data_IF_253469408056
#
_entry.id   IF_253469408056
#
_cell.length_a   1.000
_cell.length_b   1.000
_cell.length_c   1.000
_cell.angle_alpha   90.00
_cell.angle_beta   90.00
_cell.angle_gamma   90.00
#
_symmetry.space_group_name_H-M   'P 1'
#
loop_
_entity.id
_entity.type
_entity.pdbx_description
1 polymer ?
#
# COMPACT_ATOMS: atom_id res chain seq x y z
N UNK A 1 36.60 19.19 14.04
CA UNK A 1 35.44 17.68 14.35
C UNK A 1 34.06 17.75 14.02
N UNK A 2 33.75 17.24 13.21
CA UNK A 2 31.99 17.13 13.00
C UNK A 2 31.93 16.09 13.61
N UNK A 3 30.30 16.81 14.32
CA UNK A 3 29.27 15.73 15.35
C UNK A 3 29.46 14.72 14.58
N UNK A 4 29.61 13.56 15.07
CA UNK A 4 29.14 12.56 14.37
C UNK A 4 27.75 12.52 15.22
N UNK A 5 26.63 12.91 14.31
CA UNK A 5 25.07 12.67 14.55
C UNK A 5 24.80 11.14 14.88
N UNK A 6 24.51 10.54 16.19
CA UNK A 6 24.03 9.18 17.27
C UNK A 6 23.60 8.48 16.01
N UNK A 7 22.43 8.97 14.90
CA UNK A 7 21.56 8.39 14.25
C UNK A 7 22.05 8.96 12.76
N UNK A 8 22.03 8.22 11.77
CA UNK A 8 22.15 8.32 10.40
C UNK A 8 21.02 8.97 9.67
N UNK A 9 20.99 10.05 9.14
CA UNK A 9 20.12 11.07 8.69
C UNK A 9 19.32 10.45 7.82
N UNK A 10 19.32 9.32 7.08
CA UNK A 10 18.10 8.32 6.21
C UNK A 10 17.69 7.68 6.90
N UNK A 11 17.75 7.03 8.11
CA UNK A 11 16.81 6.85 9.52
C UNK A 11 15.38 7.77 9.78
N UNK A 12 15.58 8.92 9.97
CA UNK A 12 15.17 9.99 9.97
C UNK A 12 13.88 10.36 8.98
N UNK A 13 14.84 9.94 7.54
CA UNK A 13 13.24 10.46 7.02
C UNK A 13 13.01 8.96 7.03
N UNK A 14 12.86 7.74 7.09
CA UNK A 14 12.39 6.27 7.19
C UNK A 14 11.26 6.67 8.26
N UNK A 15 11.79 7.18 9.34
CA UNK A 15 10.88 7.42 9.98
C UNK A 15 10.01 8.64 9.93
N UNK A 16 10.12 9.38 8.87
CA UNK A 16 8.89 10.32 8.66
C UNK A 16 8.05 9.96 7.54
N UNK A 17 8.93 9.13 6.73
CA UNK A 17 7.87 8.54 5.99
C UNK A 17 6.83 7.49 6.50
N UNK A 18 6.96 7.01 7.73
CA UNK A 18 6.56 5.97 8.07
C UNK A 18 5.15 6.66 8.97
N UNK A 19 5.67 8.38 9.67
CA UNK A 19 4.37 9.01 9.94
C UNK A 19 3.28 9.68 9.14
N UNK A 20 4.21 9.63 7.64
CA UNK A 20 3.52 10.10 6.39
C UNK A 20 2.51 9.04 6.02
N UNK A 21 3.19 8.05 5.79
CA UNK A 21 2.33 6.64 5.43
C UNK A 21 1.10 6.77 6.44
N UNK A 22 1.57 6.46 8.11
CA UNK A 22 -0.01 6.25 9.03
C UNK A 22 -0.91 7.20 8.90
N UNK A 23 -0.45 8.61 8.96
CA UNK A 23 -1.87 9.46 9.01
C UNK A 23 -2.18 9.48 7.53
N UNK A 24 -1.51 9.64 6.35
CA UNK A 24 -2.19 9.77 5.63
C UNK A 24 -2.82 8.38 5.09
N UNK A 25 -2.66 7.34 5.16
CA UNK A 25 -3.84 5.91 4.76
C UNK A 25 -4.85 5.94 5.84
N UNK A 26 -4.09 6.51 7.00
CA UNK A 26 -5.22 6.84 8.08
C UNK A 26 -6.48 7.44 7.87
N UNK A 27 -6.41 8.69 7.20
CA UNK A 27 -7.05 9.79 6.58
C UNK A 27 -8.38 9.28 5.71
N UNK A 28 -7.41 8.42 4.80
CA UNK A 28 -7.76 7.88 3.74
C UNK A 28 -9.30 6.77 4.14
N UNK A 29 -8.73 5.61 5.31
CA UNK A 29 -9.54 4.81 5.63
C UNK A 29 -10.50 4.78 6.21
N UNK A 30 -10.30 6.36 7.43
CA UNK A 30 -11.15 7.34 7.98
C UNK A 30 -12.46 7.24 7.17
N UNK A 31 -12.58 7.61 6.06
CA UNK A 31 -13.68 7.18 5.62
C UNK A 31 -14.63 5.87 5.43
N UNK A 32 -13.81 4.64 6.05
CA UNK A 32 -14.76 3.75 6.22
C UNK A 32 -15.94 4.04 7.44
N UNK A 33 -15.19 4.78 8.59
CA UNK A 33 -15.43 5.28 9.45
C UNK A 33 -16.99 5.99 9.28
N UNK A 34 -16.50 7.02 8.75
CA UNK A 34 -17.65 7.92 8.42
C UNK A 34 -18.25 7.40 7.61
N UNK A 35 -18.51 6.45 6.65
CA UNK A 35 -19.68 6.15 5.57
C UNK A 35 -21.10 5.89 6.17
N UNK A 36 -21.14 5.29 7.54
CA UNK A 36 -22.36 5.02 8.46
C UNK A 36 -22.93 6.60 8.37
N UNK A 37 -21.80 7.21 8.81
CA UNK A 37 -22.69 8.54 9.08
C UNK A 37 -23.05 9.65 7.73
N UNK A 38 -22.82 9.21 6.39
CA UNK A 38 -22.80 10.07 5.74
C UNK A 38 -24.42 9.69 4.84
N UNK A 39 -24.29 8.00 4.44
CA UNK A 39 -25.42 7.00 4.74
C UNK A 39 -26.86 7.77 5.45
N UNK A 40 -26.68 7.75 6.93
CA UNK A 40 -27.50 7.82 7.88
C UNK A 40 -28.16 9.40 7.52
N UNK A 41 -27.24 10.51 7.21
CA UNK A 41 -27.39 11.98 7.27
C UNK A 41 -28.09 12.17 5.63
N UNK A 42 -27.29 11.27 4.77
CA UNK A 42 -28.44 11.96 3.30
C UNK A 42 -29.16 11.12 2.76
N UNK A 43 -29.27 9.64 3.31
CA UNK A 43 -30.08 8.60 2.88
C UNK A 43 -29.37 8.11 1.53
N UNK A 44 -27.90 8.28 1.43
CA UNK A 44 -27.73 8.18 0.08
C UNK A 44 -27.47 6.50 -0.11
N UNK A 45 -27.68 5.86 -1.49
CA UNK A 45 -27.05 4.16 -2.15
C UNK A 45 -25.68 4.08 -1.07
N UNK A 46 -25.54 2.32 -0.86
CA UNK A 46 -24.27 2.46 -0.22
C UNK A 46 -23.45 2.17 -1.47
N UNK A 47 -23.66 2.41 -2.96
CA UNK A 47 -22.90 2.12 -4.16
C UNK A 47 -22.10 3.57 -3.88
N UNK A 48 -23.11 4.35 -4.14
CA UNK A 48 -22.74 5.88 -4.68
C UNK A 48 -22.11 6.36 -3.24
N UNK A 49 -21.98 6.18 -2.12
CA UNK A 49 -21.09 6.76 -1.22
C UNK A 49 -20.14 5.69 -1.09
N UNK A 50 -19.96 4.14 -1.32
CA UNK A 50 -18.78 3.52 -1.33
C UNK A 50 -18.06 3.89 -2.92
N UNK A 51 -18.66 4.70 -4.11
CA UNK A 51 -17.42 5.04 -5.37
C UNK A 51 -16.75 6.22 -5.15
N UNK A 52 -17.30 7.39 -3.68
CA UNK A 52 -16.35 8.09 -3.35
C UNK A 52 -15.22 7.36 -3.02
N UNK A 53 -14.76 6.36 -2.52
CA UNK A 53 -13.86 5.75 -2.07
C UNK A 53 -12.87 4.91 -3.55
N UNK A 54 -13.63 4.07 -4.04
CA UNK A 54 -13.42 3.98 -5.39
C UNK A 54 -12.98 4.82 -6.39
N UNK A 55 -13.08 6.35 -6.73
CA UNK A 55 -12.73 7.22 -7.15
C UNK A 55 -11.28 7.89 -6.90
N UNK A 56 -11.35 7.98 -5.25
CA UNK A 56 -10.18 7.91 -4.48
C UNK A 56 -9.06 7.03 -5.12
N UNK A 57 -9.33 5.52 -5.04
CA UNK A 57 -8.16 4.70 -5.21
C UNK A 57 -8.04 4.97 -6.81
N UNK A 58 -8.53 4.73 -7.31
CA UNK A 58 -8.64 5.35 -9.24
C UNK A 58 -7.43 6.01 -9.59
N UNK A 59 -7.84 7.22 -8.68
CA UNK A 59 -6.75 8.58 -8.94
C UNK A 59 -6.09 8.73 -8.49
N UNK A 60 -5.69 8.10 -7.02
CA UNK A 60 -4.61 7.95 -5.97
C UNK A 60 -3.37 6.78 -7.63
N UNK A 61 -4.26 5.93 -8.25
CA UNK A 61 -2.96 5.73 -9.43
C UNK A 61 -2.74 5.62 -10.33
N UNK A 62 -3.64 6.36 -11.08
CA UNK A 62 -3.19 7.75 -11.98
C UNK A 62 -2.56 8.25 -12.31
N UNK A 63 -2.88 9.06 -10.75
CA UNK A 63 -1.61 10.29 -10.41
C UNK A 63 0.17 9.74 -10.09
N UNK A 64 -0.03 8.82 -9.63
CA UNK A 64 1.73 7.93 -9.54
C UNK A 64 2.37 8.38 -10.81
N UNK A 65 1.91 8.25 -11.68
CA UNK A 65 2.92 8.77 -13.13
C UNK A 65 3.40 10.07 -12.43
N UNK A 66 2.62 11.00 -12.61
CA UNK A 66 2.71 12.60 -12.33
C UNK A 66 3.69 12.84 -11.23
N UNK A 67 3.45 11.96 -10.10
CA UNK A 67 3.98 11.89 -9.29
C UNK A 67 5.57 12.18 -8.83
N UNK A 68 6.24 11.00 -9.99
CA UNK A 68 7.54 10.56 -10.19
C UNK A 68 8.15 11.78 -11.00
N UNK A 69 7.53 12.66 -12.28
CA UNK A 69 7.43 13.68 -13.07
C UNK A 69 7.67 14.60 -12.21
N UNK A 70 6.66 14.86 -11.29
CA UNK A 70 6.99 16.11 -10.20
C UNK A 70 8.25 16.03 -9.34
N UNK A 71 8.63 14.73 -9.05
CA UNK A 71 9.69 14.35 -7.73
C UNK A 71 10.96 15.25 -8.63
N UNK A 72 11.29 14.08 -9.93
CA UNK A 72 12.18 14.71 -10.91
C UNK A 72 12.04 16.12 -11.10
N UNK A 73 11.44 17.05 -11.52
CA UNK A 73 11.10 18.18 -11.75
C UNK A 73 11.39 19.64 -11.34
N UNK A 74 10.82 19.19 -9.76
CA UNK A 74 10.92 20.28 -8.32
C UNK A 74 11.69 19.58 -6.92
N UNK A 75 11.67 18.11 -7.04
CA UNK A 75 12.35 17.71 -6.10
C UNK A 75 11.11 17.15 -5.00
N UNK A 76 11.63 15.72 -4.11
CA UNK A 76 10.22 15.01 -3.58
C UNK A 76 9.80 16.12 -2.42
N UNK A 77 10.56 16.74 -1.56
CA UNK A 77 9.93 18.01 -0.82
C UNK A 77 9.08 19.14 -0.96
N UNK A 78 9.11 19.91 -2.45
CA UNK A 78 8.27 20.48 -3.07
C UNK A 78 7.01 19.61 -3.07
N UNK A 79 7.24 18.59 -3.80
CA UNK A 79 6.09 17.34 -4.42
C UNK A 79 5.54 16.98 -2.72
N UNK A 80 6.13 16.83 -1.93
CA UNK A 80 5.30 15.92 -0.83
C UNK A 80 4.86 16.74 -0.14
N UNK A 81 5.11 18.69 -0.14
CA UNK A 81 4.25 19.19 0.64
C UNK A 81 3.31 19.74 0.08
N UNK A 82 3.44 19.90 -1.17
CA UNK A 82 1.96 20.31 -2.23
C UNK A 82 1.31 19.56 -2.05
N UNK A 83 1.25 18.16 -2.08
CA UNK A 83 0.93 16.87 -2.12
C UNK A 83 -0.54 16.73 -0.86
N UNK A 84 0.58 17.15 0.16
CA UNK A 84 0.08 17.07 1.79
C UNK A 84 -1.04 18.18 2.02
N UNK A 85 -0.59 19.51 1.06
CA UNK A 85 -1.74 20.58 1.43
C UNK A 85 -2.62 19.79 0.46
N UNK A 86 -2.74 19.80 -1.15
CA UNK A 86 -3.81 19.30 -1.58
C UNK A 86 -4.77 18.03 -0.61
N UNK A 87 -4.06 17.04 -0.46
CA UNK A 87 -4.85 16.30 0.19
C UNK A 87 -5.54 16.83 1.82
N UNK A 88 -4.64 17.54 2.45
CA UNK A 88 -5.91 17.94 3.46
C UNK A 88 -6.68 19.52 3.09
N UNK A 89 -6.72 20.06 1.91
CA UNK A 89 -7.73 20.86 1.14
C UNK A 89 -8.63 19.72 0.68
N UNK A 90 -8.50 18.69 0.61
CA UNK A 90 -9.65 17.59 -0.32
C UNK A 90 -10.25 17.45 1.18
N UNK A 91 -9.90 16.94 1.84
CA UNK A 91 -10.91 16.66 3.09
C UNK A 91 -11.58 17.60 3.75
N UNK A 92 -10.42 19.17 3.64
CA UNK A 92 -11.49 20.13 4.10
C UNK A 92 -12.47 20.24 3.87
N UNK A 93 -12.51 20.78 2.07
CA UNK A 93 -13.75 21.21 1.49
C UNK A 93 -14.54 19.84 1.73
N UNK A 94 -14.34 18.58 1.68
CA UNK A 94 -15.33 17.87 1.60
C UNK A 94 -16.27 17.14 2.93
N UNK A 95 -15.73 18.33 4.24
CA UNK A 95 -16.63 18.75 5.36
C UNK A 95 -18.03 19.74 4.78
N UNK A 96 -17.79 20.42 3.94
CA UNK A 96 -18.85 21.31 3.32
C UNK A 96 -19.61 20.62 2.43
N UNK A 97 -19.50 19.38 1.89
CA UNK A 97 -20.17 19.10 0.67
C UNK A 97 -21.62 18.16 1.47
N UNK A 98 -22.51 18.41 0.58
CA UNK A 98 -23.94 18.12 0.62
C UNK A 98 -24.33 17.18 -0.46
N UNK A 99 -23.84 16.84 -1.54
CA UNK A 99 -24.01 16.29 -2.67
C UNK A 99 -23.13 15.20 -3.02
N UNK A 100 -23.55 14.19 -3.47
CA UNK A 100 -22.59 12.79 -3.43
C UNK A 100 -21.13 13.15 -4.68
N UNK A 101 -21.22 14.46 -5.70
CA UNK A 101 -20.85 14.41 -6.42
C UNK A 101 -19.31 15.75 -6.02
N UNK A 102 -19.65 16.54 -4.87
CA UNK A 102 -18.79 17.02 -3.79
C UNK A 102 -17.74 16.14 -3.45
N UNK A 103 -18.31 15.14 -3.06
CA UNK A 103 -17.33 14.12 -2.08
C UNK A 103 -16.19 13.37 -3.11
N UNK A 104 -17.07 13.31 -4.72
CA UNK A 104 -16.12 12.72 -5.81
C UNK A 104 -14.88 13.60 -6.19
N UNK A 105 -15.00 15.03 -6.69
CA UNK A 105 -14.24 15.76 -6.80
C UNK A 105 -13.65 16.08 -5.16
N UNK A 106 -13.43 16.35 -4.45
CA UNK A 106 -13.08 16.95 -3.10
C UNK A 106 -11.83 15.77 -2.40
N UNK A 107 -12.95 14.18 -1.71
CA UNK A 107 -12.56 13.27 -1.46
C UNK A 107 -12.03 12.65 -2.27
N UNK A 108 -12.46 12.34 -3.52
CA UNK A 108 -12.15 11.23 -4.42
C UNK A 108 -11.20 12.21 -5.10
N UNK A 109 -11.01 13.15 -5.97
CA UNK A 109 -9.93 13.63 -7.08
C UNK A 109 -9.03 14.05 -6.13
N UNK A 110 -9.14 15.51 -5.28
CA UNK A 110 -8.61 16.07 -4.80
C UNK A 110 -7.75 15.24 -3.60
N UNK A 111 -7.97 14.93 -2.83
CA UNK A 111 -7.59 13.67 -1.80
C UNK A 111 -6.50 12.83 -2.11
N UNK A 112 -7.43 12.20 -3.55
CA UNK A 112 -6.21 10.98 -3.75
C UNK A 112 -5.39 11.58 -4.74
N UNK A 113 -5.28 12.44 -5.29
CA UNK A 113 -4.06 13.12 -5.84
C UNK A 113 -3.18 13.32 -5.18
N UNK A 114 -4.02 14.32 -3.95
CA UNK A 114 -2.89 14.88 -2.81
C UNK A 114 -1.98 13.74 -2.45
N UNK A 115 -3.10 12.61 -1.99
CA UNK A 115 -2.25 11.19 -1.25
C UNK A 115 -0.83 10.85 -1.65
N UNK A 116 -1.22 10.27 -3.21
CA UNK A 116 -0.18 10.16 -4.20
C UNK A 116 0.91 11.02 -4.43
N UNK A 117 1.03 12.12 -4.31
CA UNK A 117 1.98 12.95 -4.29
C UNK A 117 3.07 13.44 -2.89
N UNK A 118 2.13 13.38 -1.56
CA UNK A 118 2.73 13.00 -0.39
C UNK A 118 2.94 11.91 0.10
N UNK A 119 2.81 10.47 -0.64
CA UNK A 119 3.25 9.62 -0.08
C UNK A 119 4.14 8.36 -0.94
N UNK A 120 3.73 6.82 -1.31
CA UNK A 120 4.21 6.11 -1.69
C UNK A 120 5.66 6.82 -2.57
N UNK A 121 5.33 7.44 -3.81
CA UNK A 121 5.87 7.56 -4.96
C UNK A 121 7.52 8.18 -4.77
N UNK A 122 7.31 10.24 -3.77
CA UNK A 122 8.56 10.16 -3.34
C UNK A 122 8.85 9.93 -2.05
N UNK A 123 8.66 8.59 -1.41
CA UNK A 123 9.32 8.43 -0.49
C UNK A 123 10.29 7.07 -0.24
N UNK A 124 9.83 6.52 -1.95
CA UNK A 124 10.66 5.36 -3.13
C UNK A 124 11.67 5.82 -3.62
N UNK A 125 11.42 7.18 -4.11
CA UNK A 125 12.71 7.95 -4.62
C UNK A 125 13.45 8.32 -3.60
N UNK A 126 13.12 8.58 -2.62
CA UNK A 126 14.01 9.53 -1.51
C UNK A 126 14.78 8.13 -0.86
N UNK A 127 14.04 6.75 -0.51
CA UNK A 127 15.07 6.07 0.05
C UNK A 127 16.25 5.13 -0.61
N UNK A 128 15.84 4.92 -1.70
CA UNK A 128 16.74 4.67 -3.43
C UNK A 128 17.61 5.00 -3.33
N UNK A 129 17.84 6.54 -2.98
CA UNK A 129 18.76 7.80 -2.96
C UNK A 129 19.76 7.76 -1.71
N UNK A 130 19.05 7.45 -0.27
CA UNK A 130 20.04 7.46 0.87
C UNK A 130 20.25 5.84 1.55
N UNK A 131 19.75 5.02 0.85
CA UNK A 131 20.05 3.66 1.24
C UNK A 131 20.28 2.23 -0.37
N UNK A 132 21.63 2.12 -0.01
CA UNK A 132 22.06 1.20 -1.27
C UNK A 132 21.97 -0.15 -0.84
N UNK A 133 22.86 -0.57 0.56
CA UNK A 133 22.87 -1.99 1.13
C UNK A 133 21.48 -2.47 1.81
N UNK A 134 20.97 -1.20 2.49
CA UNK A 134 19.77 -1.67 3.18
C UNK A 134 18.69 -0.98 3.13
N UNK A 135 18.25 -0.78 1.85
CA UNK A 135 17.37 -0.40 1.31
C UNK A 135 16.00 -1.17 1.31
N UNK A 136 15.93 -2.43 1.34
CA UNK A 136 15.14 -3.29 1.66
C UNK A 136 14.69 -3.72 3.18
N UNK A 137 15.76 -2.87 4.25
CA UNK A 137 15.28 -2.78 5.36
C UNK A 137 14.28 -1.88 5.25
N UNK A 138 14.74 -0.28 5.00
CA UNK A 138 14.21 1.21 4.75
C UNK A 138 12.88 0.82 4.12
N UNK A 139 12.61 0.37 3.29
CA UNK A 139 11.21 0.06 2.28
C UNK A 139 10.12 -1.10 3.69
N UNK A 140 10.55 -1.78 4.07
CA UNK A 140 9.70 -3.05 5.01
C UNK A 140 9.56 -1.59 6.10
N UNK A 141 10.04 -0.85 6.95
CA UNK A 141 9.73 -0.23 7.91
C UNK A 141 8.90 1.34 7.30
N UNK A 142 9.41 1.90 6.17
CA UNK A 142 8.20 2.54 5.25
C UNK A 142 6.64 1.96 5.07
N UNK A 143 6.64 1.04 4.24
CA UNK A 143 5.53 0.43 4.54
C UNK A 143 4.22 -0.47 6.07
N UNK A 144 5.82 -0.98 6.89
CA UNK A 144 5.08 -0.84 8.40
C UNK A 144 4.42 0.74 8.80
N UNK A 145 5.05 1.37 8.52
CA UNK A 145 3.58 2.75 8.27
C UNK A 145 2.18 2.45 7.77
N UNK A 146 2.66 1.66 7.00
CA UNK A 146 0.93 1.82 6.41
C UNK A 146 0.15 0.83 7.33
N UNK A 147 0.41 -0.15 8.24
CA UNK A 147 0.08 -0.97 9.21
C UNK A 147 -0.57 0.11 10.12
N UNK A 148 0.18 0.99 10.65
CA UNK A 148 -0.25 1.77 11.68
C UNK A 148 -1.58 2.98 10.79
N UNK A 149 -1.52 2.97 10.01
CA UNK A 149 -2.54 3.64 9.81
C UNK A 149 -3.85 3.10 10.02
N UNK A 150 -4.34 1.89 10.77
CA UNK A 150 -5.30 1.16 11.07
C UNK A 150 -5.51 1.69 12.48
N UNK A 151 -4.63 2.36 13.70
CA UNK A 151 -5.09 2.54 14.79
C UNK A 151 -5.59 3.56 14.31
N UNK A 152 -5.97 4.19 13.75
CA UNK A 152 -6.27 6.00 13.83
C UNK A 152 -7.72 5.30 13.50
N UNK A 153 -8.33 4.45 13.50
CA UNK A 153 -10.15 4.56 13.12
C UNK A 153 -10.85 4.27 14.28
N UNK A 154 -10.55 3.86 16.04
CA UNK A 154 -10.87 4.46 17.01
C UNK A 154 -11.03 5.68 17.60
N UNK A 155 -9.70 6.37 16.63
CA UNK A 155 -10.22 7.65 17.29
C UNK A 155 -10.63 8.43 16.14
N UNK A 156 -10.67 8.06 14.87
CA UNK A 156 -11.99 8.79 14.14
C UNK A 156 -13.16 8.86 14.38
N UNK A 157 -13.30 7.19 14.96
CA UNK A 157 -14.72 7.08 15.75
C UNK A 157 -15.08 7.73 17.03
N UNK A 158 -14.13 8.35 17.49
CA UNK A 158 -14.41 8.96 18.90
C UNK A 158 -14.91 10.74 18.57
N UNK A 159 -13.87 10.77 17.27
CA UNK A 159 -13.65 12.41 17.15
C UNK A 159 -15.41 12.64 16.64
N UNK A 160 -16.14 11.43 15.74
CA UNK A 160 -17.09 11.23 15.22
C UNK A 160 -18.44 12.13 16.29
N UNK A 161 -18.33 11.37 17.10
CA UNK A 161 -19.04 11.35 18.37
C UNK A 161 -19.07 12.95 19.04
N UNK A 162 -17.55 13.53 18.56
CA UNK A 162 -17.69 14.68 19.38
C UNK A 162 -17.69 15.52 18.89
N UNK A 163 -17.51 15.77 17.68
CA UNK A 163 -17.22 16.89 16.54
C UNK A 163 -18.15 16.77 14.39
N UNK A 164 -18.83 15.55 15.10
CA UNK A 164 -19.70 15.08 13.57
C UNK A 164 -18.54 14.35 12.49
N UNK A 165 -18.86 14.25 11.81
CA UNK A 165 -17.96 13.82 10.66
C UNK A 165 -17.53 14.85 9.97
N UNK A 166 -18.00 15.73 9.93
CA UNK A 166 -17.84 17.03 8.86
C UNK A 166 -16.27 18.04 10.23
N UNK A 167 -16.37 17.90 11.28
CA UNK A 167 -15.50 18.13 12.24
C UNK A 167 -14.05 17.14 12.19
N UNK A 168 -14.77 15.92 12.12
CA UNK A 168 -13.68 14.84 11.70
C UNK A 168 -12.56 15.03 10.57
N UNK A 169 -13.22 15.61 9.55
CA UNK A 169 -12.10 16.06 8.05
C UNK A 169 -11.61 17.28 8.30
N UNK A 170 -12.47 18.17 9.41
CA UNK A 170 -11.23 19.44 9.78
C UNK A 170 -10.16 18.80 9.99
N UNK A 171 -10.44 18.01 11.36
CA UNK A 171 -9.54 18.00 12.70
C UNK A 171 -8.36 17.00 11.47
N UNK A 172 -8.41 16.24 10.86
CA UNK A 172 -7.71 15.56 10.29
C UNK A 172 -7.11 16.27 9.05
N UNK A 173 -8.05 17.32 8.30
CA UNK A 173 -7.16 18.43 7.34
C UNK A 173 -5.82 19.14 8.54
N UNK A 174 -6.56 19.63 9.27
CA UNK A 174 -5.77 20.39 10.28
C UNK A 174 -4.64 19.51 10.78
N UNK A 175 -4.94 18.38 11.14
CA UNK A 175 -3.48 17.45 11.86
C UNK A 175 -2.26 17.13 10.69
N UNK A 176 -3.19 16.64 9.43
CA UNK A 176 -2.27 16.49 8.61
C UNK A 176 -1.83 17.96 7.67
N UNK A 177 -1.72 18.59 7.94
CA UNK A 177 -0.89 20.29 7.64
C UNK A 177 -0.12 20.96 8.79
N UNK A 178 -0.77 20.63 9.90
CA UNK A 178 0.40 21.22 10.74
C UNK A 178 1.39 19.95 11.22
N UNK A 179 0.78 19.08 11.55
CA UNK A 179 1.91 17.57 11.68
C UNK A 179 3.03 17.54 10.33
N UNK A 180 2.45 17.17 9.42
CA UNK A 180 3.05 16.57 8.37
C UNK A 180 4.28 17.87 7.81
N UNK A 181 3.49 18.84 7.31
CA UNK A 181 3.98 20.14 6.30
C UNK A 181 5.51 20.45 7.18
N UNK A 182 5.14 20.56 8.31
CA UNK A 182 6.78 21.14 8.94
C UNK A 182 7.78 19.51 9.21
N UNK A 183 7.31 18.66 9.42
CA UNK A 183 8.18 17.22 10.11
C UNK A 183 8.45 17.12 8.04
N UNK A 184 8.07 16.97 7.04
CA UNK A 184 8.48 17.03 5.58
C UNK A 184 9.60 17.94 5.27
N UNK A 185 9.18 19.02 5.60
CA UNK A 185 10.02 20.74 5.69
C UNK A 185 11.37 20.56 6.30
N UNK A 186 11.50 20.10 7.08
CA UNK A 186 12.33 19.79 8.24
C UNK A 186 13.63 18.73 7.87
N UNK A 187 13.46 18.06 7.76
CA UNK A 187 13.80 16.49 7.85
C UNK A 187 14.02 15.85 6.82
N UNK A 188 13.19 15.87 5.44
CA UNK A 188 13.13 15.02 4.32
C UNK A 188 14.60 15.73 3.47
N UNK A 189 15.08 15.44 2.65
CA UNK A 189 16.47 15.65 2.00
C UNK A 189 16.45 14.87 0.93
N UNK A 190 17.03 15.32 -0.62
CA UNK A 190 16.46 14.87 -1.84
C UNK A 190 17.90 13.51 -1.17
N UNK A 191 19.02 13.98 -1.61
CA UNK A 191 20.01 13.26 -1.37
C UNK A 191 20.90 13.28 -0.26
N UNK A 192 21.73 12.40 0.09
CA UNK A 192 22.75 12.45 1.13
C UNK A 192 23.86 13.37 0.69
N UNK A 193 24.35 13.03 -0.31
CA UNK A 193 25.58 14.40 -0.70
C UNK A 193 25.08 15.69 -0.47
N UNK A 194 23.81 16.29 -0.54
CA UNK A 194 23.12 17.86 0.11
C UNK A 194 23.62 18.06 1.25
N UNK A 195 23.78 17.09 1.96
CA UNK A 195 24.20 17.12 3.85
C UNK A 195 25.71 16.56 3.42
N UNK A 196 26.63 16.46 2.80
CA UNK A 196 28.06 15.85 2.69
C UNK A 196 28.06 14.51 3.48
N UNK A 197 27.12 13.53 3.08
CA UNK A 197 26.90 12.30 3.84
C UNK A 197 27.24 11.38 2.42
N UNK A 198 27.47 10.31 2.45
CA UNK A 198 27.26 8.99 1.62
C UNK A 198 25.92 7.97 1.96
N UNK A 199 25.44 7.25 0.44
CA UNK A 199 24.60 6.58 0.82
C UNK A 199 25.23 5.59 2.02
N UNK A 200 24.10 4.73 3.13
CA UNK A 200 23.77 4.13 4.16
C UNK A 200 25.31 4.39 5.48
N UNK A 201 25.97 5.50 4.83
CA UNK A 201 26.71 6.49 5.42
C UNK A 201 28.14 5.53 5.64
N UNK A 202 28.38 4.88 4.68
CA UNK A 202 29.48 3.81 3.89
C UNK A 202 30.32 4.94 3.60
N UNK A 203 31.79 5.38 4.61
CA UNK A 203 32.79 5.96 4.02
C UNK A 203 33.40 5.33 2.69
N UNK A 204 33.00 3.95 2.48
CA UNK A 204 33.84 3.07 1.28
C UNK A 204 33.52 3.69 -0.24
N UNK A 205 32.40 4.11 -0.21
CA UNK A 205 31.62 5.21 -1.04
C UNK A 205 31.79 6.24 -1.58
N UNK A 206 32.33 6.65 -2.59
CA UNK A 206 32.81 8.35 -2.77
C UNK A 206 31.58 9.08 -2.77
N UNK A 207 31.99 10.34 -2.05
CA UNK A 207 30.65 11.25 -2.40
C UNK A 207 30.80 12.48 -3.33
N UNK A 208 30.85 11.40 -4.62
CA UNK A 208 30.46 12.11 -5.62
C UNK A 208 29.36 12.96 -6.21
N UNK A 209 29.54 14.20 -6.44
CA UNK A 209 28.33 14.51 -7.15
C UNK A 209 27.64 14.82 -8.42
N UNK A 210 27.28 13.99 -8.52
CA UNK A 210 26.42 13.49 -9.92
C UNK A 210 25.21 14.67 -10.22
N UNK A 211 26.14 15.25 -11.12
CA UNK A 211 25.32 16.29 -11.74
C UNK A 211 24.75 15.62 -13.03
N UNK A 212 23.67 15.85 -12.89
CA UNK A 212 22.66 15.56 -13.89
C UNK A 212 22.22 14.49 -14.85
N UNK A 213 21.33 13.85 -14.85
CA UNK A 213 21.19 12.70 -15.86
C UNK A 213 21.86 11.48 -16.70
N UNK A 214 22.79 10.98 -15.77
CA UNK A 214 23.88 9.84 -16.43
C UNK A 214 22.81 8.58 -15.58
N UNK A 215 21.66 8.80 -16.29
CA UNK A 215 21.70 7.03 -16.58
C UNK A 215 22.67 5.60 -17.12
N UNK A 216 23.65 5.59 -16.84
CA UNK A 216 24.52 4.76 -16.92
C UNK A 216 24.82 3.83 -16.37
N UNK A 217 24.11 2.57 -16.65
CA UNK A 217 24.01 1.25 -15.85
C UNK A 217 25.71 1.09 -15.15
N UNK A 218 26.08 1.04 -14.17
CA UNK A 218 27.11 0.30 -13.57
C UNK A 218 27.20 -1.21 -14.34
N UNK A 219 27.71 -1.79 -15.02
CA UNK A 219 27.98 -3.08 -15.73
C UNK A 219 28.74 -3.82 -14.18
N UNK A 220 27.61 -4.36 -13.21
CA UNK A 220 28.53 -5.49 -12.34
C UNK A 220 28.63 -6.74 -13.32
N UNK A 221 30.16 -6.63 -13.12
CA UNK A 221 30.87 -7.75 -13.72
C UNK A 221 30.58 -9.17 -12.79
N UNK A 222 29.36 -9.50 -12.95
CA UNK A 222 28.71 -11.02 -12.89
C UNK A 222 28.42 -11.84 -14.06
N UNK A 223 29.36 -12.41 -14.59
CA UNK A 223 28.94 -13.07 -15.76
C UNK A 223 28.17 -14.31 -15.90
N UNK A 224 26.79 -13.72 -16.19
CA UNK A 224 25.77 -14.50 -16.40
C UNK A 224 24.43 -13.70 -17.43
N UNK A 225 24.16 -13.96 -18.30
CA UNK A 225 23.55 -12.73 -19.37
C UNK A 225 22.25 -12.88 -18.43
N UNK A 226 22.33 -11.34 -18.10
CA UNK A 226 21.22 -10.33 -17.45
C UNK A 226 20.28 -10.19 -18.43
N UNK A 227 19.06 -10.74 -18.45
CA UNK A 227 18.42 -10.25 -19.44
C UNK A 227 17.59 -9.06 -19.56
N UNK A 228 18.04 -7.82 -19.83
CA UNK A 228 17.30 -6.64 -19.44
C UNK A 228 16.11 -6.70 -19.76
N UNK A 229 15.55 -6.19 -18.70
CA UNK A 229 13.92 -6.12 -18.56
C UNK A 229 13.24 -4.59 -18.98
N UNK A 230 12.94 -4.44 -19.92
CA UNK A 230 12.25 -3.71 -19.88
C UNK A 230 10.07 -3.43 -19.89
N UNK A 231 9.92 -2.25 -19.59
CA UNK A 231 8.30 -2.68 -19.44
C UNK A 231 7.76 -3.05 -20.60
N UNK A 232 8.33 -2.92 -21.18
CA UNK A 232 7.52 -3.01 -22.90
C UNK A 232 7.91 -4.74 -23.29
N UNK A 233 8.80 -5.22 -22.94
CA UNK A 233 9.37 -6.54 -22.64
C UNK A 233 8.55 -7.70 -22.08
N UNK A 234 8.73 -6.89 -20.16
CA UNK A 234 7.93 -7.69 -19.41
C UNK A 234 6.37 -7.59 -19.92
N UNK A 235 5.61 -6.38 -20.17
CA UNK A 235 4.20 -6.51 -20.76
C UNK A 235 3.69 -7.25 -21.63
N UNK A 236 4.39 -8.13 -22.46
CA UNK A 236 4.38 -9.16 -23.58
C UNK A 236 4.51 -10.63 -23.18
N UNK A 237 4.99 -10.56 -21.66
CA UNK A 237 4.67 -12.12 -20.94
C UNK A 237 3.68 -11.69 -20.09
N UNK A 238 2.87 -13.23 -20.00
CA UNK A 238 1.80 -13.91 -19.06
C UNK A 238 2.02 -13.23 -17.79
N UNK A 239 3.24 -14.08 -17.34
CA UNK A 239 3.52 -13.20 -16.11
C UNK A 239 3.80 -12.19 -15.26
N UNK A 240 3.83 -11.39 -16.45
CA UNK A 240 3.57 -10.14 -15.84
C UNK A 240 2.14 -9.77 -15.55
N UNK A 241 1.23 -9.88 -16.20
CA UNK A 241 -0.09 -9.80 -16.31
C UNK A 241 -0.96 -10.83 -14.80
N UNK A 242 -0.39 -11.78 -14.74
CA UNK A 242 -0.44 -12.72 -13.59
C UNK A 242 -0.02 -12.25 -12.31
N UNK A 243 1.28 -11.33 -12.38
CA UNK A 243 1.84 -10.79 -11.33
C UNK A 243 1.00 -9.15 -11.13
N UNK A 244 0.31 -9.01 -12.06
CA UNK A 244 -0.58 -7.57 -11.81
C UNK A 244 -1.72 -8.11 -11.04
N UNK A 245 -2.56 -9.15 -11.76
CA UNK A 245 -3.58 -9.37 -11.18
C UNK A 245 -3.83 -9.88 -9.70
N UNK A 246 -2.32 -10.53 -9.46
CA UNK A 246 -2.23 -10.87 -7.61
C UNK A 246 -2.84 -9.48 -7.15
N UNK A 247 -1.87 -7.93 -7.00
CA UNK A 247 -2.34 -7.72 -5.95
C UNK A 247 -3.33 -6.76 -6.33
N UNK A 248 -3.98 -6.71 -7.82
CA UNK A 248 -5.31 -6.38 -8.06
C UNK A 248 -6.49 -7.40 -7.33
N UNK A 249 -6.74 -8.88 -7.04
CA UNK A 249 -7.22 -9.44 -6.15
C UNK A 249 -7.03 -9.19 -4.92
N UNK A 250 -5.84 -9.18 -4.65
CA UNK A 250 -5.53 -9.80 -2.83
C UNK A 250 -6.13 -8.27 -2.49
N UNK A 251 -5.52 -7.21 -2.68
CA UNK A 251 -5.55 -6.01 -2.05
C UNK A 251 -6.81 -4.78 -2.82
N UNK A 252 -6.59 -4.85 -4.27
CA UNK A 252 -7.25 -4.25 -5.14
C UNK A 252 -8.48 -4.40 -4.29
N UNK A 253 -9.29 -5.44 -4.95
CA UNK A 253 -10.65 -6.25 -4.92
C UNK A 253 -11.04 -6.44 -3.19
N UNK A 254 -10.47 -7.52 -2.75
CA UNK A 254 -10.71 -8.22 -1.49
C UNK A 254 -11.02 -7.02 -0.31
N UNK A 255 -9.67 -6.64 -0.60
CA UNK A 255 -9.06 -5.80 1.42
C UNK A 255 -10.08 -4.79 0.84
N UNK A 256 -10.07 -3.89 -0.26
CA UNK A 256 -10.49 -2.60 -0.23
C UNK A 256 -12.28 -2.66 0.12
N UNK A 257 -12.69 -3.70 -0.58
CA UNK A 257 -14.17 -4.22 -0.40
C UNK A 257 -14.28 -4.16 1.31
N UNK A 258 -13.73 -5.34 1.75
CA UNK A 258 -14.00 -5.88 3.41
C UNK A 258 -13.43 -4.35 4.29
N UNK A 259 -12.89 -3.96 3.69
CA UNK A 259 -12.28 -2.63 4.89
C UNK A 259 -13.34 -1.47 4.52
N UNK A 260 -13.77 -0.51 3.24
CA UNK A 260 -14.80 -0.15 2.93
C UNK A 260 -16.56 -0.54 3.85
N UNK A 261 -16.72 -1.58 3.73
CA UNK A 261 -17.82 -1.69 4.00
C UNK A 261 -17.92 -2.72 5.28
N UNK A 262 -16.45 -2.86 6.20
CA UNK A 262 -16.18 -3.51 7.47
C UNK A 262 -17.47 -2.83 8.58
N UNK A 263 -17.36 -1.49 8.87
CA UNK A 263 -17.86 -0.17 9.79
C UNK A 263 -19.22 -0.83 9.67
N UNK A 264 -19.54 0.10 8.63
CA UNK A 264 -21.45 -0.18 8.48
C UNK A 264 -21.84 -1.71 8.04
N UNK A 265 -21.37 -2.88 8.01
CA UNK A 265 -21.25 -4.45 8.30
C UNK A 265 -22.22 -4.15 9.25
N UNK A 266 -20.60 -3.86 10.27
CA UNK A 266 -20.77 -4.35 11.63
C UNK A 266 -21.87 -3.46 12.32
N UNK A 267 -22.38 -2.04 11.94
CA UNK A 267 -22.97 -1.46 12.67
C UNK A 267 -24.47 -2.31 12.07
N UNK A 268 -25.14 -2.50 10.92
CA UNK A 268 -26.09 -3.33 10.62
C UNK A 268 -26.27 -4.56 11.49
N UNK A 269 -25.51 -5.05 11.88
CA UNK A 269 -25.51 -6.58 12.45
C UNK A 269 -25.78 -5.95 14.41
N UNK A 270 -25.66 -4.35 14.63
CA UNK A 270 -25.78 -4.53 16.11
C UNK A 270 -24.34 -3.80 16.77
N UNK A 271 -23.49 -3.54 16.19
CA UNK A 271 -22.14 -2.96 16.99
C UNK A 271 -22.79 -1.80 17.25
N UNK A 272 -21.84 -1.24 17.77
CA UNK A 272 -21.09 0.41 17.53
C UNK A 272 -20.12 0.59 16.74
N UNK A 273 -20.31 2.03 15.98
CA UNK A 273 -19.13 2.16 14.90
C UNK A 273 -17.78 2.20 15.94
N UNK A 274 -17.28 2.81 16.84
CA UNK A 274 -16.57 2.46 18.02
C UNK A 274 -16.14 1.64 18.15
N UNK A 275 -16.86 0.64 18.23
CA UNK A 275 -16.66 -1.13 18.60
C UNK A 275 -16.01 -1.65 17.29
N UNK A 276 -16.63 -1.35 16.03
CA UNK A 276 -16.70 -1.83 14.69
C UNK A 276 -14.89 -1.50 14.43
N UNK A 277 -15.00 0.09 14.57
CA UNK A 277 -13.37 0.43 14.24
C UNK A 277 -12.59 0.07 15.38
N UNK A 278 -12.82 -0.40 16.24
CA UNK A 278 -11.77 -0.40 17.05
C UNK A 278 -11.12 -2.43 16.77
N UNK A 279 -12.25 -3.13 16.39
CA UNK A 279 -11.78 -4.33 15.86
C UNK A 279 -11.04 -4.29 14.52
N UNK A 280 -11.41 -2.92 13.58
CA UNK A 280 -10.63 -3.07 12.32
C UNK A 280 -9.25 -2.51 12.60
N UNK A 281 -8.88 -1.89 13.64
CA UNK A 281 -7.52 -1.64 14.42
C UNK A 281 -6.59 -3.11 14.09
N UNK A 282 -7.28 -4.04 14.72
CA UNK A 282 -6.62 -5.31 14.96
C UNK A 282 -6.17 -5.88 13.81
N UNK A 283 -6.42 -5.40 12.40
CA UNK A 283 -6.79 -6.07 11.17
C UNK A 283 -4.69 -5.04 10.74
N UNK A 284 -5.32 -4.23 11.49
CA UNK A 284 -3.72 -3.23 10.88
C UNK A 284 -2.29 -3.56 11.64
N UNK A 285 -2.60 -4.41 12.82
CA UNK A 285 -1.40 -4.74 13.83
C UNK A 285 -0.94 -5.92 13.73
N UNK A 286 -2.10 -7.14 13.32
CA UNK A 286 -1.85 -8.19 12.91
C UNK A 286 -1.37 -8.52 11.17
N UNK A 287 -1.74 -7.37 10.24
CA UNK A 287 -0.93 -7.09 9.11
C UNK A 287 0.86 -6.99 9.48
N UNK A 288 0.72 -5.69 10.08
CA UNK A 288 1.83 -5.73 10.40
C UNK A 288 3.07 -6.73 10.83
N UNK A 289 1.97 -7.72 11.86
CA UNK A 289 2.88 -9.33 12.54
C UNK A 289 3.04 -10.17 11.21
N UNK A 290 1.95 -9.98 9.91
CA UNK A 290 1.78 -10.86 8.72
C UNK A 290 3.17 -10.33 8.16
N UNK A 291 3.13 -9.19 7.74
CA UNK A 291 4.51 -8.65 7.08
C UNK A 291 5.76 -9.13 7.75
N UNK A 292 6.14 -9.21 8.86
CA UNK A 292 7.29 -9.67 9.45
C UNK A 292 7.13 -11.21 9.13
N UNK A 293 6.45 -11.75 9.23
CA UNK A 293 6.28 -13.74 9.62
C UNK A 293 6.34 -13.93 7.55
N UNK A 294 6.29 -12.69 7.19
CA UNK A 294 6.46 -13.07 5.30
C UNK A 294 7.88 -13.28 4.90
N UNK A 295 8.75 -12.77 5.86
CA UNK A 295 10.12 -13.25 5.62
C UNK A 295 10.69 -14.99 5.29
N UNK A 296 9.63 -15.48 6.30
CA UNK A 296 9.23 -17.39 5.65
C UNK A 296 9.33 -17.65 4.35
N UNK A 297 8.85 -16.33 3.46
CA UNK A 297 9.00 -17.18 1.98
C UNK A 297 10.48 -16.64 1.45
N UNK A 298 11.49 -16.19 2.58
CA UNK A 298 12.59 -17.26 1.79
C UNK A 298 13.16 -18.74 1.79
N UNK A 299 12.48 -19.26 2.95
CA UNK A 299 12.32 -20.81 2.64
C UNK A 299 11.40 -21.67 2.49
N UNK A 300 10.49 -21.37 2.08
CA UNK A 300 8.98 -22.01 2.18
C UNK A 300 8.86 -21.60 0.24
N UNK A 301 9.42 -20.48 0.38
CA UNK A 301 8.86 -20.14 -1.15
C UNK A 301 7.84 -18.68 -1.36
N UNK A 302 7.47 -18.49 -2.60
CA UNK A 302 6.68 -17.72 -1.99
C UNK A 302 5.68 -18.15 -2.62
N UNK A 303 5.43 -19.04 -3.15
CA UNK A 303 3.84 -19.72 -3.60
C UNK A 303 3.46 -20.09 -2.28
N UNK A 304 4.22 -20.65 -1.46
CA UNK A 304 3.52 -21.79 -0.15
C UNK A 304 3.17 -20.63 1.02
N UNK A 305 3.82 -19.50 0.89
CA UNK A 305 3.66 -18.48 1.75
C UNK A 305 2.34 -17.49 1.44
N UNK A 306 2.29 -17.26 -0.04
CA UNK A 306 1.14 -16.81 -0.33
C UNK A 306 -0.17 -18.02 -0.66
N UNK A 307 -0.21 -19.27 -0.09
CA UNK A 307 -1.39 -20.46 0.01
C UNK A 307 -1.24 -20.42 1.36
N UNK A 308 -0.27 -20.47 2.10
CA UNK A 308 -0.97 -20.28 3.80
C UNK A 308 -1.38 -18.90 4.15
N UNK A 309 -0.74 -17.35 3.57
CA UNK A 309 -1.32 -16.23 3.83
C UNK A 309 -2.94 -16.24 3.38
N UNK A 310 -3.48 -17.01 2.15
CA UNK A 310 -4.96 -16.78 1.85
C UNK A 310 -5.44 -17.70 2.36
N UNK A 311 -5.10 -19.03 2.97
CA UNK A 311 -6.03 -19.75 3.76
C UNK A 311 -6.43 -19.41 4.79
N UNK A 312 -5.54 -18.70 5.23
CA UNK A 312 -5.57 -17.98 6.98
C UNK A 312 -6.64 -16.68 6.67
N UNK A 313 -5.87 -15.68 5.51
CA UNK A 313 -7.08 -14.84 5.37
C UNK A 313 -8.73 -14.92 4.65
N UNK A 314 -9.01 -16.22 4.21
CA UNK A 314 -10.04 -16.70 3.53
C UNK A 314 -10.90 -17.45 4.58
N UNK A 315 -9.90 -17.77 5.80
CA UNK A 315 -10.78 -18.51 6.88
C UNK A 315 -11.52 -17.04 7.86
N UNK A 316 -10.70 -16.32 8.15
CA UNK A 316 -11.75 -14.80 8.68
C UNK A 316 -12.37 -14.22 8.01
N UNK A 317 -12.76 -14.73 6.71
CA UNK A 317 -13.74 -14.33 5.98
C UNK A 317 -14.98 -15.00 5.72
N UNK A 318 -14.62 -16.23 5.69
CA UNK A 318 -15.57 -17.27 5.96
C UNK A 318 -16.53 -17.28 7.34
N UNK A 319 -15.72 -16.79 8.51
CA UNK A 319 -16.10 -16.57 10.03
C UNK A 319 -17.03 -15.48 9.54
N UNK A 320 -16.43 -14.12 8.99
CA UNK A 320 -17.58 -13.07 8.46
C UNK A 320 -18.73 -13.53 7.86
N UNK A 321 -18.68 -13.90 7.02
CA UNK A 321 -19.69 -14.42 6.57
C UNK A 321 -21.25 -15.45 7.19
N UNK A 322 -20.58 -16.14 8.51
CA UNK A 322 -21.63 -16.45 9.88
C UNK A 322 -22.37 -15.32 10.68
N UNK A 323 -21.18 -14.21 10.86
CA UNK A 323 -22.11 -13.60 11.76
C UNK A 323 -23.34 -12.59 10.99
N UNK A 324 -24.12 -12.81 12.03
CA UNK A 324 -25.65 -12.25 11.75
C UNK A 324 -26.09 -11.35 12.65
N UNK A 325 -25.75 -11.44 14.14
CA UNK A 325 -25.98 -10.28 15.20
C UNK A 325 -24.74 -10.32 16.18
N UNK A 326 -24.90 -9.46 17.31
CA UNK A 326 -23.45 -9.18 18.12
C UNK A 326 -23.53 -10.24 19.43
N UNK A 327 -24.53 -11.38 18.87
CA UNK A 327 -24.03 -12.22 20.09
C UNK A 327 -22.51 -12.56 20.81
N UNK A 328 -21.74 -12.68 19.11
CA UNK A 328 -20.52 -13.59 19.33
C UNK A 328 -19.51 -12.65 18.57
N UNK A 329 -19.70 -11.66 19.68
CA UNK A 329 -17.84 -10.79 19.25
C UNK A 329 -16.80 -11.28 18.92
N UNK A 330 -16.19 -12.05 18.99
CA UNK A 330 -15.40 -13.04 18.88
C UNK A 330 -15.28 -13.22 17.39
N UNK A 331 -16.21 -13.43 16.27
CA UNK A 331 -16.09 -13.54 15.16
C UNK A 331 -15.20 -12.45 14.45
N UNK A 332 -15.71 -11.22 14.84
CA UNK A 332 -15.26 -9.90 14.29
C UNK A 332 -14.18 -9.93 14.62
N UNK A 333 -13.46 -9.95 16.03
CA UNK A 333 -12.27 -10.11 16.27
C UNK A 333 -11.33 -11.45 15.19
N UNK A 334 -11.54 -12.45 15.55
CA UNK A 334 -11.22 -13.62 14.23
C UNK A 334 -11.02 -13.09 13.16
N UNK A 335 -11.93 -12.60 12.55
CA UNK A 335 -11.93 -12.30 11.35
C UNK A 335 -10.73 -10.94 11.41
N UNK A 336 -10.47 -9.81 11.74
CA UNK A 336 -9.49 -8.86 11.81
C UNK A 336 -8.27 -9.45 11.69
N UNK A 337 -7.93 -10.55 12.75
CA UNK A 337 -7.06 -10.64 12.91
C UNK A 337 -6.50 -11.98 12.03
N UNK A 338 -7.11 -12.72 11.79
CA UNK A 338 -6.93 -13.85 10.46
C UNK A 338 -6.42 -13.08 9.11
N UNK A 339 -7.57 -12.25 8.79
CA UNK A 339 -7.62 -11.34 7.20
C UNK A 339 -6.11 -10.32 7.58
N UNK A 340 -6.04 -9.80 8.83
CA UNK A 340 -4.70 -8.61 8.86
C UNK A 340 -3.52 -10.14 8.19
N UNK A 341 -3.49 -10.56 9.34
CA UNK A 341 -2.04 -11.62 9.06
C UNK A 341 -1.79 -12.14 7.57
N UNK A 342 -3.23 -12.58 7.36
CA UNK A 342 -3.19 -13.66 6.17
C UNK A 342 -2.46 -12.69 5.10
N UNK A 343 -3.31 -11.42 4.98
CA UNK A 343 -2.51 -10.36 3.77
C UNK A 343 -1.14 -9.59 4.33
N UNK A 344 -0.85 -9.56 4.99
CA UNK A 344 0.47 -9.16 5.99
C UNK A 344 1.40 -10.13 5.12
N UNK A 345 1.09 -11.33 5.55
CA UNK A 345 2.31 -12.54 5.07
C UNK A 345 2.77 -12.23 3.35
N UNK A 346 1.36 -12.11 2.51
CA UNK A 346 1.46 -11.67 1.37
C UNK A 346 2.12 -11.15 0.41
N UNK A 347 2.15 -9.65 1.46
CA UNK A 347 2.71 -8.42 1.23
C UNK A 347 4.08 -8.66 0.75
N UNK A 348 5.03 -8.81 1.52
CA UNK A 348 6.07 -9.00 0.75
C UNK A 348 6.38 -10.28 0.07
N UNK A 349 5.85 -11.06 -0.27
CA UNK A 349 5.90 -12.40 -1.09
C UNK A 349 5.54 -11.53 -2.59
N UNK A 350 4.92 -11.13 -2.54
CA UNK A 350 4.11 -10.73 -4.20
C UNK A 350 4.97 -9.57 -4.90
N UNK A 351 5.68 -8.56 -3.56
CA UNK A 351 6.88 -7.84 -4.02
C UNK A 351 8.24 -8.70 -4.34
N UNK A 352 8.66 -9.45 -3.85
CA UNK A 352 10.02 -10.21 -4.03
C UNK A 352 9.39 -11.92 -5.61
N UNK A 353 8.24 -12.05 -6.02
CA UNK A 353 7.84 -12.19 -7.18
C UNK A 353 8.04 -12.03 -8.05
N UNK A 354 8.20 -10.41 -8.13
CA UNK A 354 8.51 -9.76 -9.86
C UNK A 354 9.54 -9.02 -9.85
N UNK A 355 10.21 -9.62 -8.58
CA UNK A 355 11.94 -8.90 -8.26
C UNK A 355 12.40 -10.30 -8.55
N UNK A 356 11.92 -11.88 -8.44
CA UNK A 356 12.26 -12.77 -8.68
C UNK A 356 12.16 -13.35 -10.20
N UNK A 357 10.95 -12.72 -10.99
CA UNK A 357 10.79 -12.88 -12.53
C UNK A 357 11.57 -11.93 -13.44
N UNK A 358 11.46 -10.67 -13.21
CA UNK A 358 12.12 -9.62 -13.54
C UNK A 358 12.84 -8.87 -12.98
N UNK A 359 14.48 -9.40 -13.34
CA UNK A 359 15.46 -8.99 -12.61
C UNK A 359 16.19 -7.76 -13.69
N UNK A 360 16.67 -7.03 -13.09
CA UNK A 360 17.67 -6.21 -13.66
C UNK A 360 17.32 -4.41 -13.09
N UNK A 361 17.80 -3.63 -13.41
CA UNK A 361 17.87 -2.32 -13.16
C UNK A 361 16.34 -1.47 -13.43
N UNK A 362 15.86 -1.74 -14.50
CA UNK A 362 14.48 -1.39 -14.49
C UNK A 362 13.10 -1.87 -14.03
N UNK A 363 13.59 -2.90 -12.71
CA UNK A 363 12.92 -3.52 -12.18
C UNK A 363 11.56 -2.32 -11.77
N UNK A 364 11.69 -1.46 -10.99
CA UNK A 364 11.04 -0.90 -9.75
C UNK A 364 10.10 -0.26 -10.74
N UNK A 365 10.37 0.04 -12.58
CA UNK A 365 9.09 0.46 -12.82
C UNK A 365 7.86 -0.82 -12.47
N UNK A 366 8.57 -1.98 -13.42
CA UNK A 366 7.41 -2.87 -13.66
C UNK A 366 6.80 -2.89 -12.33
N UNK A 367 7.70 -2.90 -11.08
CA UNK A 367 6.60 -3.19 -10.00
C UNK A 367 6.09 -2.02 -9.70
N UNK A 368 5.74 -1.07 -10.39
CA UNK A 368 5.09 0.31 -10.51
C UNK A 368 4.00 0.02 -11.11
N UNK A 369 3.54 -0.90 -12.43
CA UNK A 369 2.46 -1.19 -13.11
C UNK A 369 2.34 -2.11 -11.95
N UNK A 370 2.67 -3.18 -11.60
CA UNK A 370 2.01 -4.09 -10.84
C UNK A 370 1.52 -3.33 -9.82
N UNK A 371 1.50 -2.44 -8.89
CA UNK A 371 1.19 -2.01 -7.94
C UNK A 371 -0.08 -0.78 -8.88
N UNK A 372 -0.05 -0.68 -9.58
CA UNK A 372 -1.16 0.28 -10.14
C UNK A 372 -2.33 -0.46 -10.45
N UNK A 373 -2.40 -2.23 -10.59
CA UNK A 373 -3.08 -3.02 -10.67
C UNK A 373 -3.80 -3.08 -9.34
N UNK A 374 -3.40 -2.74 -8.15
CA UNK A 374 -3.68 -2.47 -6.67
C UNK A 374 -4.92 -1.57 -7.20
N UNK A 375 -4.45 -0.23 -7.06
CA UNK A 375 -4.68 0.90 -7.41
C UNK A 375 -6.74 0.61 -8.35
N UNK A 376 -6.38 -0.40 -10.01
CA UNK A 376 -7.61 -0.56 -10.48
C UNK A 376 -8.27 -1.36 -9.65
N UNK A 377 -8.11 -2.43 -9.31
CA UNK A 377 -8.82 -3.14 -7.77
C UNK A 377 -9.43 -2.50 -7.22
N UNK A 378 -9.00 -1.55 -6.60
CA UNK A 378 -9.35 -1.03 -5.51
C UNK A 378 -10.41 0.31 -5.89
N UNK A 379 -10.33 0.93 -7.19
CA UNK A 379 -11.77 1.65 -7.60
C UNK A 379 -12.83 0.71 -7.95
N UNK A 380 -12.55 -0.52 -7.92
CA UNK A 380 -13.76 -1.54 -8.06
C UNK A 380 -14.46 -2.28 -6.98
N UNK A 381 -13.40 -2.57 -5.75
CA UNK A 381 -13.81 -3.23 -4.33
C UNK A 381 -14.90 -2.44 -3.97
N UNK A 382 -14.71 -1.00 -3.30
CA UNK A 382 -15.94 -0.84 -2.30
C UNK A 382 -17.62 -0.31 -3.24
N UNK A 383 -17.03 0.01 -4.54
CA UNK A 383 -18.63 -0.07 -5.05
C UNK A 383 -19.13 -1.02 -5.57
N UNK A 384 -18.63 -2.31 -5.56
CA UNK A 384 -19.05 -3.59 -6.08
C UNK A 384 -19.80 -4.12 -4.58
N UNK A 385 -18.96 -3.77 -3.70
CA UNK A 385 -19.49 -4.47 -2.05
C UNK A 385 -20.78 -3.77 -2.12
N UNK A 386 -20.67 -2.02 -2.20
CA UNK A 386 -22.20 -1.40 -2.25
C UNK A 386 -23.08 -1.41 -3.19
N UNK A 387 -22.78 -2.22 -5.16
CA UNK A 387 -24.23 -2.41 -5.44
C UNK A 387 -24.73 -3.60 -5.48
N UNK A 388 -23.70 -4.96 -4.55
CA UNK A 388 -24.06 -6.06 -4.22
C UNK A 388 -25.04 -5.87 -2.99
N UNK A 389 -24.67 -5.14 -2.33
CA UNK A 389 -26.02 -4.93 -0.98
C UNK A 389 -27.30 -4.11 -1.49
N UNK A 390 -27.09 -3.09 -2.52
CA UNK A 390 -28.15 -2.45 -2.93
C UNK A 390 -29.13 -3.34 -3.74
N UNK A 391 -28.41 -4.25 -4.36
CA UNK A 391 -29.14 -5.59 -5.22
C UNK A 391 -29.49 -6.67 -4.44
N UNK A 392 -28.97 -6.89 -3.60
CA UNK A 392 -29.34 -8.34 -2.83
C UNK A 392 -29.87 -7.87 -1.01
N UNK A 393 -30.14 -6.93 -0.97
CA UNK A 393 -30.25 -6.48 0.92
C UNK A 393 -28.71 -7.08 1.67
N UNK A 394 -27.76 -7.49 1.55
CA UNK A 394 -26.80 -8.61 2.01
C UNK A 394 -25.45 -8.56 1.51
N UNK A 395 -24.37 -8.11 2.48
CA UNK A 395 -22.82 -8.40 2.10
C UNK A 395 -22.93 -10.08 1.61
N UNK A 396 -23.25 -11.05 1.77
CA UNK A 396 -22.97 -12.20 1.88
C UNK A 396 -21.77 -12.64 0.26
N UNK A 397 -22.72 -12.07 -0.39
CA UNK A 397 -22.34 -12.44 -1.97
C UNK A 397 -20.89 -11.68 -2.13
N UNK A 398 -20.80 -10.37 -1.93
CA UNK A 398 -19.83 -9.64 -1.42
C UNK A 398 -18.46 -10.37 -0.83
N UNK A 399 -18.55 -10.58 0.56
CA UNK A 399 -17.59 -11.49 0.86
C UNK A 399 -17.40 -12.90 0.32
N UNK A 400 -18.25 -13.88 -0.68
CA UNK A 400 -18.01 -14.53 -1.31
C UNK A 400 -16.96 -13.87 -2.56
N UNK A 401 -17.09 -13.20 -3.42
CA UNK A 401 -16.58 -12.69 -4.51
C UNK A 401 -14.90 -12.16 -3.41
N UNK A 402 -14.84 -11.36 -2.55
CA UNK A 402 -13.86 -11.07 -1.64
C UNK A 402 -13.02 -12.85 -1.59
N UNK A 403 -13.47 -13.08 -1.20
CA UNK A 403 -12.50 -14.95 -1.14
C UNK A 403 -12.04 -15.19 -2.13
N UNK A 404 -13.07 -15.25 -3.33
CA UNK A 404 -12.92 -16.11 -4.43
C UNK A 404 -11.93 -15.33 -5.11
N UNK A 405 -11.77 -13.73 -5.06
CA UNK A 405 -10.57 -12.54 -5.35
C UNK A 405 -9.49 -12.93 -4.90
N UNK A 406 -9.54 -13.33 -3.70
CA UNK A 406 -7.81 -13.65 -2.75
C UNK A 406 -7.44 -15.25 -3.17
N UNK A 407 -8.31 -15.98 -3.48
CA UNK A 407 -8.13 -17.20 -3.79
C UNK A 407 -7.61 -16.97 -5.64
N UNK A 408 -7.87 -15.98 -6.10
CA UNK A 408 -7.68 -16.21 -7.73
C UNK A 408 -6.14 -15.08 -7.26
N UNK A 409 -5.69 -14.30 -6.67
CA UNK A 409 -4.79 -13.59 -6.68
C UNK A 409 -3.62 -14.12 -6.09
N UNK A 410 -4.23 -15.79 -5.46
CA UNK A 410 -3.23 -16.42 -4.95
C UNK A 410 -2.71 -17.62 -6.35
N UNK A 411 -3.62 -17.77 -6.70
CA UNK A 411 -3.54 -18.38 -7.97
C UNK A 411 -2.65 -18.30 -9.08
N UNK A 412 -3.10 -16.60 -9.06
CA UNK A 412 -1.85 -16.01 -10.40
C UNK A 412 -0.22 -16.04 -9.75
N UNK A 413 -0.04 -16.16 -8.64
CA UNK A 413 1.62 -16.42 -8.36
C UNK A 413 2.11 -17.93 -8.42
N UNK A 414 1.14 -19.32 -8.20
CA UNK A 414 1.35 -20.04 -8.82
C UNK A 414 1.52 -19.73 -10.27
N UNK A 415 0.92 -19.76 -10.85
CA UNK A 415 0.89 -19.85 -12.64
C UNK A 415 1.95 -18.82 -13.18
N UNK A 416 2.79 -17.82 -11.98
CA UNK A 416 3.70 -16.80 -12.57
C UNK A 416 4.83 -17.68 -12.01
N UNK A 417 4.52 -18.15 -11.22
CA UNK A 417 5.98 -19.56 -10.85
C UNK A 417 7.06 -19.31 -10.70
N UNK A 418 7.45 -18.16 -9.76
CA UNK A 418 8.45 -17.32 -9.19
C UNK A 418 9.99 -18.19 -8.84
N UNK A 419 9.15 -19.58 -8.02
CA UNK A 419 10.38 -20.40 -7.63
C UNK A 419 10.92 -21.17 -8.58
N UNK A 420 10.66 -21.22 -9.86
CA UNK A 420 11.30 -22.34 -10.84
C UNK A 420 12.32 -21.28 -11.37
N UNK A 421 12.45 -19.69 -11.54
CA UNK A 421 13.05 -18.63 -11.88
C UNK A 421 14.14 -18.76 -11.05
N UNK A 422 14.16 -18.67 -9.70
CA UNK A 422 14.75 -19.00 -8.44
C UNK A 422 15.70 -19.88 -8.98
N UNK A 423 15.29 -21.39 -8.99
CA UNK A 423 16.15 -22.50 -9.13
C UNK A 423 17.02 -22.45 -10.33
N UNK A 424 16.41 -21.61 -11.47
CA UNK A 424 17.34 -21.90 -12.82
C UNK A 424 18.38 -20.99 -12.63
N UNK A 425 18.31 -19.71 -11.58
CA UNK A 425 19.13 -18.94 -11.27
C UNK A 425 20.33 -19.44 -10.75
N UNK A 426 20.31 -20.17 -9.86
CA UNK A 426 21.37 -20.81 -8.88
C UNK A 426 21.84 -22.18 -9.72
N UNK A 427 21.15 -22.66 -11.05
CA UNK A 427 21.87 -23.73 -11.40
C UNK A 427 23.36 -22.95 -12.26
N UNK A 428 25.01 -23.03 -11.66
CA UNK A 428 25.59 -22.57 -12.84
C UNK A 428 25.38 -22.89 -14.24
N UNK A 429 25.51 -22.01 -15.47
CA UNK A 429 25.88 -22.50 -16.82
C UNK A 429 26.56 -23.57 -17.11
N UNK A 430 26.29 -24.78 -17.15
CA UNK A 430 27.40 -26.10 -17.12
C UNK A 430 27.74 -26.24 -18.76
N UNK A 431 29.24 -25.61 -18.71
CA UNK A 431 29.85 -25.16 -19.62
C UNK A 431 30.31 -26.89 -20.18
N UNK A 432 30.33 -27.60 -21.34
CA UNK A 432 31.26 -28.31 -21.38
C UNK A 432 32.11 -28.44 -22.36
N UNK A 433 33.26 -27.72 -21.79
CA UNK A 433 34.35 -27.40 -22.04
C UNK A 433 35.61 -27.12 -21.21
N UNK A 434 35.33 -29.20 -20.79
CA UNK A 434 36.82 -29.11 -20.27
C UNK A 434 36.72 -30.58 -20.00
N UNK A 435 36.73 -31.32 -20.68
CA UNK A 435 37.03 -32.83 -21.44
C UNK A 435 38.06 -32.58 -22.94
N UNK A 436 38.89 -32.27 -23.07
CA UNK A 436 40.35 -32.91 -24.00
C UNK A 436 41.35 -32.37 -23.27
N UNK A 437 42.47 -33.44 -23.56
CA UNK A 437 43.85 -33.75 -23.31
C UNK A 437 44.22 -33.74 -21.91
N UNK A 438 44.58 -35.04 -20.74
CA UNK A 438 45.97 -36.26 -21.24
C UNK A 438 45.75 -36.96 -20.71
#
# INVERSE_FOLDING_TARGET
MKRQTFIFHGWLIVATGMVVYAFGYGARYSFSVIFPSLVTEFGWPRDTTAAMLSVHMLVYGLTAPAAGYLVDKIGPRRTMVSGTVLFALGLAVSALGSEPWHFYLTFGVLAGAGLCLSGAVPFTTVIKNWFEKRSGVAFSLLYFGGGGAFVWYPVVAILINWVSWRGTFLTESIVLTLALVPIILLIVRYRPVDMGLSPDNDPSTPVVPRSGADHSPEVSNQGGVVVDWTLGRAARTLRFWLLCLSPFCVWGICQTLLVAHHVVFAMDVGYSNTHASSVLSLFGVTFACGCLAGVVSDWIGREGTMTIGTAIGISGILVLTLVKDASRPWMLYYYALALGFGQGMTAPAIVASVADVFRGPRVGAIIGVVWFGYSVGGSIGPWLGGWIFEVYGSYRLAFILAMASYALGCAAIWWAAPRKMQVRARKPAWHPSCVEDH
#
